data_IF_853718266638
#
_entry.id   IF_853718266638
#
_cell.length_a   1.000
_cell.length_b   1.000
_cell.length_c   1.000
_cell.angle_alpha   90.00
_cell.angle_beta   90.00
_cell.angle_gamma   90.00
#
_symmetry.space_group_name_H-M   'P 1'
#
loop_
_entity.id
_entity.type
_entity.pdbx_description
1 polymer ?
#
# COMPACT_ATOMS: atom_id res chain seq x y z
N UNK A 1 27.20 -6.80 48.63
CA UNK A 1 25.80 -6.66 48.75
C UNK A 1 25.68 -7.98 47.90
N UNK A 2 25.02 -9.45 48.36
CA UNK A 2 24.54 -10.10 48.15
C UNK A 2 23.70 -10.33 46.80
N UNK A 3 24.09 -10.85 45.71
CA UNK A 3 23.72 -11.68 44.59
C UNK A 3 22.37 -11.89 44.45
N UNK A 4 21.65 -11.86 45.73
CA UNK A 4 20.17 -12.34 45.85
C UNK A 4 19.35 -10.72 46.58
N UNK A 5 20.34 -10.31 46.89
CA UNK A 5 19.50 -8.64 47.41
C UNK A 5 19.71 -7.91 45.93
N UNK A 6 20.24 -7.83 44.97
CA UNK A 6 20.43 -7.14 44.14
C UNK A 6 19.40 -7.68 42.97
N UNK A 7 19.31 -9.18 43.17
CA UNK A 7 17.94 -9.75 42.09
C UNK A 7 16.72 -8.90 42.51
N UNK A 8 16.44 -9.33 44.16
CA UNK A 8 15.16 -8.83 44.62
C UNK A 8 14.85 -7.25 44.62
N UNK A 9 16.12 -6.64 44.48
CA UNK A 9 15.68 -4.89 44.38
C UNK A 9 15.17 -4.46 42.80
N UNK A 10 15.88 -5.44 41.51
CA UNK A 10 15.41 -5.44 40.76
C UNK A 10 13.93 -5.82 40.28
N UNK A 11 13.42 -6.71 40.71
CA UNK A 11 12.38 -7.56 40.36
C UNK A 11 11.46 -6.45 41.16
N UNK A 12 11.25 -5.75 42.50
CA UNK A 12 10.71 -4.19 42.83
C UNK A 12 10.79 -3.50 42.32
N UNK A 13 12.10 -2.68 41.08
CA UNK A 13 11.70 -1.61 40.58
C UNK A 13 10.76 -2.46 39.64
N UNK A 14 11.18 -3.55 38.85
CA UNK A 14 10.28 -3.73 38.00
C UNK A 14 8.40 -3.94 38.07
N UNK A 15 8.72 -4.59 39.51
CA UNK A 15 7.09 -4.17 39.68
C UNK A 15 6.40 -3.20 39.61
N UNK A 16 7.22 -2.12 40.53
CA UNK A 16 6.68 -0.35 40.56
C UNK A 16 6.86 -0.05 39.00
N UNK A 17 7.74 -0.30 38.35
CA UNK A 17 7.01 0.32 36.89
C UNK A 17 6.08 -0.45 36.32
N UNK A 18 5.80 -1.81 36.48
CA UNK A 18 4.67 -2.37 35.61
C UNK A 18 2.97 -1.73 36.62
N UNK A 19 3.57 -1.32 37.56
CA UNK A 19 2.46 -0.81 38.34
C UNK A 19 1.88 0.80 37.77
N UNK A 20 3.00 1.28 37.87
CA UNK A 20 3.05 2.88 37.05
C UNK A 20 2.07 2.87 35.84
N UNK A 21 2.98 1.87 34.78
CA UNK A 21 2.38 2.15 33.77
C UNK A 21 0.78 1.32 33.37
N UNK A 22 0.04 0.41 34.64
CA UNK A 22 -0.97 0.37 34.43
C UNK A 22 -2.07 1.43 34.91
N UNK A 23 -1.57 1.98 36.26
CA UNK A 23 -2.28 3.32 36.70
C UNK A 23 -2.72 4.39 35.58
N UNK A 24 -1.83 4.49 34.76
CA UNK A 24 -1.48 5.93 33.42
C UNK A 24 -2.03 4.66 32.29
N UNK A 25 -3.05 3.81 31.98
CA UNK A 25 -3.27 3.35 31.20
C UNK A 25 -2.16 3.14 30.13
N UNK A 26 -0.80 3.62 30.10
CA UNK A 26 0.16 3.17 29.63
C UNK A 26 0.41 2.04 28.97
N UNK A 27 0.01 0.49 29.87
CA UNK A 27 0.47 -0.50 29.45
C UNK A 27 -0.74 -0.83 28.18
N UNK A 28 -2.33 -0.66 28.98
CA UNK A 28 -3.20 -0.94 27.80
C UNK A 28 -3.39 -0.02 26.58
N UNK A 29 -3.20 0.89 26.67
CA UNK A 29 -2.46 1.62 25.33
C UNK A 29 -1.62 1.18 24.61
N UNK A 30 -0.55 0.75 25.33
CA UNK A 30 1.02 0.18 24.49
C UNK A 30 0.39 -1.55 24.12
N UNK A 31 -0.03 -2.52 24.91
CA UNK A 31 -0.66 -3.60 24.41
C UNK A 31 -1.68 -3.17 23.41
N UNK A 32 -2.72 -2.56 23.23
CA UNK A 32 -3.41 -1.90 22.25
C UNK A 32 -3.10 -1.84 21.04
N UNK A 33 -1.85 -1.10 21.19
CA UNK A 33 -1.18 -0.58 19.38
C UNK A 33 -0.77 -1.70 19.06
N UNK A 34 0.15 -2.45 19.88
CA UNK A 34 0.84 -3.44 19.92
C UNK A 34 0.11 -4.51 19.10
N UNK A 35 -1.15 -4.75 19.45
CA UNK A 35 -2.27 -6.41 18.74
C UNK A 35 -3.20 -5.02 17.32
N UNK A 36 -3.11 -4.05 17.58
CA UNK A 36 -3.90 -3.28 16.31
C UNK A 36 -2.97 -3.16 15.31
N UNK A 37 -1.11 -2.65 15.07
CA UNK A 37 -0.31 -3.03 14.31
C UNK A 37 -0.35 -4.40 13.72
N UNK A 38 -0.17 -5.78 14.69
CA UNK A 38 -0.37 -6.60 14.15
C UNK A 38 -1.15 -6.61 13.14
N UNK A 39 -2.80 -6.62 13.17
CA UNK A 39 -3.72 -6.51 12.37
C UNK A 39 -3.28 -5.37 10.79
N UNK A 40 -2.51 -5.30 10.81
CA UNK A 40 -2.63 -4.15 9.37
C UNK A 40 -1.31 -4.55 8.29
N UNK A 41 -1.93 -4.48 7.32
CA UNK A 41 -0.69 -4.66 6.13
C UNK A 41 -0.16 -3.12 5.92
N UNK A 42 0.90 -2.86 5.70
CA UNK A 42 1.49 -1.71 5.41
C UNK A 42 1.35 -1.75 3.46
N UNK A 43 0.48 -0.54 3.03
CA UNK A 43 0.87 -0.37 1.57
C UNK A 43 1.46 0.93 1.03
N UNK A 44 1.38 1.15 0.12
CA UNK A 44 2.34 2.01 -0.66
C UNK A 44 1.89 2.16 -2.05
N UNK A 45 0.42 3.45 -2.01
CA UNK A 45 0.19 3.43 -3.57
C UNK A 45 0.80 4.40 -4.21
N UNK A 46 0.39 4.88 -5.38
CA UNK A 46 1.11 5.35 -6.15
C UNK A 46 -0.48 5.82 -7.29
N UNK A 47 -0.66 7.19 -7.30
CA UNK A 47 -2.12 7.36 -8.04
C UNK A 47 -1.68 8.38 -8.98
N UNK A 48 -2.26 7.99 -10.48
CA UNK A 48 -1.91 8.95 -11.67
C UNK A 48 -3.36 9.18 -12.17
N UNK A 49 -3.81 10.73 -12.77
CA UNK A 49 -4.75 11.69 -12.70
C UNK A 49 -4.65 12.09 -14.53
N UNK A 50 -5.11 11.07 -15.59
CA UNK A 50 -5.11 11.42 -16.65
C UNK A 50 -6.97 12.30 -17.28
N UNK A 51 -6.91 13.30 -17.14
CA UNK A 51 -8.58 13.54 -17.92
C UNK A 51 -8.09 14.27 -19.60
N UNK A 52 -9.30 14.13 -19.98
CA UNK A 52 -8.75 14.35 -21.61
C UNK A 52 -8.62 16.06 -21.87
N UNK A 53 -8.76 16.76 -20.95
CA UNK A 53 -8.52 18.31 -20.70
C UNK A 53 -7.71 18.99 -19.43
N UNK A 54 -7.30 19.69 -19.46
CA UNK A 54 -6.96 20.54 -17.81
C UNK A 54 -8.06 20.89 -17.18
N UNK A 55 -8.06 19.79 -15.92
CA UNK A 55 -9.46 20.05 -14.84
C UNK A 55 -8.82 19.80 -13.65
N UNK A 56 -9.70 20.69 -12.60
CA UNK A 56 -9.47 20.53 -11.24
C UNK A 56 -9.94 18.90 -10.73
N UNK A 57 -9.25 18.31 -9.65
CA UNK A 57 -9.46 17.32 -9.41
C UNK A 57 -9.35 17.26 -8.11
N UNK A 58 -9.98 16.51 -7.23
CA UNK A 58 -10.49 16.13 -5.71
C UNK A 58 -10.45 14.54 -5.48
N UNK A 59 -9.12 14.47 -4.82
CA UNK A 59 -9.02 12.81 -4.46
C UNK A 59 -8.76 12.60 -2.63
N UNK A 60 -9.72 12.31 -2.25
CA UNK A 60 -9.88 11.72 -1.04
C UNK A 60 -10.33 10.39 -0.36
N UNK A 61 -8.66 9.83 0.30
CA UNK A 61 -9.07 8.63 0.95
C UNK A 61 -10.20 8.72 1.97
N UNK A 62 -10.39 7.27 1.89
CA UNK A 62 -11.87 7.23 2.66
C UNK A 62 -11.94 6.78 4.02
N UNK A 63 -10.64 6.05 4.47
CA UNK A 63 -10.49 5.71 5.79
C UNK A 63 -9.03 6.68 5.82
N UNK A 64 -8.43 8.04 6.17
CA UNK A 64 -7.40 8.40 5.95
C UNK A 64 -6.47 8.45 7.47
N UNK A 65 -7.26 8.22 8.15
CA UNK A 65 -6.42 7.86 9.31
C UNK A 65 -5.46 6.67 9.39
N UNK A 66 -5.35 6.40 7.92
CA UNK A 66 -4.57 4.87 7.99
C UNK A 66 -2.96 5.64 7.56
N UNK A 67 -3.20 6.82 7.02
CA UNK A 67 -1.90 7.46 6.16
C UNK A 67 -0.54 7.36 7.15
N UNK A 68 0.33 7.39 6.58
CA UNK A 68 1.48 7.38 7.36
C UNK A 68 2.57 8.21 6.62
N UNK A 69 2.42 8.33 5.75
CA UNK A 69 3.62 9.54 4.73
C UNK A 69 2.84 9.75 3.61
N UNK A 70 3.05 10.66 2.87
CA UNK A 70 2.20 11.37 1.82
C UNK A 70 2.75 12.24 1.39
N UNK A 71 3.03 12.18 -0.56
CA UNK A 71 3.56 13.36 -1.19
C UNK A 71 3.06 13.60 -2.28
N UNK A 72 2.39 14.71 -2.65
CA UNK A 72 2.48 15.65 -2.18
C UNK A 72 1.90 15.99 -1.00
N UNK A 73 1.46 16.86 -0.09
CA UNK A 73 1.15 17.01 1.12
C UNK A 73 -0.37 16.63 1.45
N UNK A 74 -0.77 15.73 2.17
CA UNK A 74 -2.31 15.44 2.27
C UNK A 74 -2.69 16.20 3.01
N UNK A 75 -4.19 16.55 2.55
CA UNK A 75 -4.89 17.24 3.91
C UNK A 75 -5.70 16.21 4.31
N UNK A 76 -6.39 16.50 5.44
CA UNK A 76 -6.80 15.58 6.26
C UNK A 76 -8.37 15.68 6.27
N UNK A 77 -8.84 16.78 5.88
CA UNK A 77 -10.47 17.26 5.82
C UNK A 77 -10.57 17.46 4.29
N UNK A 78 -9.84 17.49 3.30
CA UNK A 78 -10.19 18.01 2.42
C UNK A 78 -8.78 17.42 1.38
N UNK A 79 -8.35 16.00 1.38
CA UNK A 79 -7.99 15.52 0.35
C UNK A 79 -6.95 16.27 -0.23
N UNK A 80 -6.36 15.86 -1.74
CA UNK A 80 -5.52 16.34 -2.43
C UNK A 80 -6.53 17.15 -3.22
N UNK A 81 -5.76 18.33 -3.36
CA UNK A 81 -6.72 18.96 -4.50
C UNK A 81 -6.17 19.79 -5.63
N UNK A 82 -5.94 19.29 -7.02
CA UNK A 82 -5.09 19.77 -8.05
C UNK A 82 -5.61 20.03 -8.78
N UNK A 83 -4.77 20.49 -9.96
CA UNK A 83 -4.92 20.57 -11.61
C UNK A 83 -4.42 19.85 -12.47
N UNK A 84 -5.04 18.71 -12.71
CA UNK A 84 -4.48 17.46 -13.82
C UNK A 84 -4.37 17.93 -15.15
N UNK A 85 -3.59 17.59 -15.78
CA UNK A 85 -3.25 17.33 -17.35
C UNK A 85 -3.40 16.21 -17.78
N UNK A 86 -4.10 16.03 -19.71
CA UNK A 86 -4.08 15.05 -20.50
C UNK A 86 -2.80 14.59 -20.18
N UNK A 87 -1.29 15.07 -20.35
CA UNK A 87 -0.05 14.21 -20.24
C UNK A 87 0.31 14.22 -18.58
N UNK A 88 -0.59 13.59 -17.60
CA UNK A 88 -0.36 12.72 -15.99
C UNK A 88 0.14 14.01 -15.53
N UNK A 89 0.88 14.84 -15.59
CA UNK A 89 1.18 16.10 -14.30
C UNK A 89 0.42 16.33 -13.74
N UNK A 90 0.27 16.87 -12.44
CA UNK A 90 -0.38 17.64 -11.82
C UNK A 90 -0.20 18.72 -10.97
N UNK A 91 -0.25 19.88 -10.72
CA UNK A 91 0.03 20.90 -9.97
C UNK A 91 -0.52 20.86 -8.56
N UNK A 92 -0.58 21.08 -7.77
CA UNK A 92 -0.77 20.94 -6.28
C UNK A 92 -1.23 22.25 -5.54
N UNK A 93 -2.26 22.48 -5.40
CA UNK A 93 -2.77 23.65 -5.16
C UNK A 93 -2.46 23.82 -3.69
N UNK A 94 -2.32 22.69 -2.71
CA UNK A 94 -1.52 23.24 -1.18
C UNK A 94 -0.42 23.66 -1.49
N UNK A 95 0.68 23.79 -2.50
CA UNK A 95 2.13 24.30 -2.07
C UNK A 95 2.11 25.04 -3.68
N UNK A 96 1.79 24.80 -4.57
CA UNK A 96 1.27 25.64 -5.97
C UNK A 96 3.28 24.53 -7.03
N UNK A 97 2.84 23.38 -6.18
CA UNK A 97 3.94 22.65 -6.93
C UNK A 97 3.28 22.02 -7.92
N UNK A 98 4.61 21.32 -9.03
CA UNK A 98 3.97 20.20 -10.25
C UNK A 98 4.67 18.44 -9.42
N UNK A 99 3.47 18.05 -9.65
CA UNK A 99 4.03 16.28 -9.23
C UNK A 99 3.32 15.77 -10.96
N UNK A 100 4.41 14.03 -10.53
CA UNK A 100 3.74 13.25 -11.41
C UNK A 100 2.74 12.48 -11.21
N UNK A 101 2.49 12.48 -9.56
CA UNK A 101 1.58 12.00 -8.77
C UNK A 101 1.19 11.92 -7.54
N UNK A 102 0.28 11.30 -7.24
CA UNK A 102 -0.30 11.52 -5.92
C UNK A 102 0.36 10.34 -5.02
N UNK A 103 1.26 10.30 -4.09
CA UNK A 103 1.46 9.05 -3.68
C UNK A 103 1.60 9.31 -2.01
N UNK A 104 0.88 8.09 -1.34
CA UNK A 104 0.86 7.99 -0.16
C UNK A 104 1.37 6.05 0.55
N UNK A 105 1.62 6.35 2.19
CA UNK A 105 1.90 5.04 2.75
C UNK A 105 0.97 5.30 3.15
N UNK A 106 0.46 3.71 4.10
CA UNK A 106 -0.34 3.90 4.93
C UNK A 106 -0.65 2.64 5.35
N UNK A 107 -1.86 2.25 5.86
CA UNK A 107 -2.29 0.60 6.44
C UNK A 107 -3.64 0.27 5.84
N UNK A 108 -3.86 -1.42 6.05
CA UNK A 108 -5.20 -1.65 5.73
C UNK A 108 -5.49 -2.68 6.66
N UNK A 109 -6.56 -3.27 7.04
CA UNK A 109 -7.16 -4.01 8.21
C UNK A 109 -6.55 -5.49 7.75
N UNK A 110 -5.87 -6.51 7.88
CA UNK A 110 -5.89 -7.50 7.88
C UNK A 110 -7.11 -8.32 7.93
N UNK A 111 -8.38 -8.03 8.93
CA UNK A 111 -9.37 -8.79 8.85
C UNK A 111 -10.34 -8.81 6.97
N UNK A 112 -9.53 -8.03 5.95
CA UNK A 112 -9.57 -8.08 4.84
C UNK A 112 -8.54 -8.85 4.11
N UNK A 113 -8.52 -10.23 4.56
CA UNK A 113 -7.35 -11.08 4.11
C UNK A 113 -7.22 -11.15 2.68
N UNK A 114 -6.21 -11.05 2.48
CA UNK A 114 -5.91 -11.46 0.66
C UNK A 114 -6.13 -12.96 0.02
N UNK A 115 -6.81 -13.35 -0.64
CA UNK A 115 -7.25 -14.46 -0.86
C UNK A 115 -6.10 -14.87 -1.40
N UNK A 116 -5.15 -15.58 -1.59
CA UNK A 116 -4.01 -16.01 -2.26
C UNK A 116 -4.07 -17.29 -2.73
N UNK A 117 -5.18 -17.83 -2.67
CA UNK A 117 -5.29 -19.36 -3.57
C UNK A 117 -5.58 -19.16 -5.01
N UNK A 118 -5.32 -18.01 -5.72
CA UNK A 118 -4.75 -17.86 -6.78
C UNK A 118 -3.65 -16.71 -7.11
N UNK A 119 -2.89 -17.16 -8.39
CA UNK A 119 -1.83 -15.85 -8.56
C UNK A 119 -0.79 -16.56 -9.31
N UNK A 120 0.55 -16.33 -8.81
CA UNK A 120 1.49 -16.40 -9.83
C UNK A 120 2.80 -17.07 -8.86
N UNK A 121 3.43 -17.78 -8.68
CA UNK A 121 4.71 -18.36 -8.24
C UNK A 121 5.72 -18.16 -8.93
N UNK A 122 7.24 -17.43 -9.10
CA UNK A 122 7.95 -16.55 -9.99
C UNK A 122 9.24 -16.38 -9.02
N UNK A 123 10.63 -17.13 -9.54
CA UNK A 123 11.57 -17.12 -9.12
C UNK A 123 12.03 -15.45 -9.26
N UNK A 124 12.71 -14.97 -8.40
CA UNK A 124 13.68 -13.68 -8.08
C UNK A 124 13.93 -13.52 -9.41
N UNK A 125 14.78 -14.40 -10.08
CA UNK A 125 15.47 -14.28 -11.52
C UNK A 125 14.61 -13.52 -12.43
N UNK A 126 13.28 -14.19 -12.60
CA UNK A 126 12.35 -13.67 -13.58
C UNK A 126 11.41 -12.73 -13.13
N UNK A 127 11.05 -12.40 -11.82
CA UNK A 127 10.10 -11.68 -11.54
C UNK A 127 10.08 -10.05 -11.99
N UNK A 128 11.00 -10.00 -12.91
CA UNK A 128 11.15 -8.32 -13.26
C UNK A 128 10.41 -8.42 -14.69
N UNK A 129 10.28 -9.56 -15.27
CA UNK A 129 10.52 -9.93 -16.68
C UNK A 129 8.78 -9.86 -16.72
N UNK A 130 8.67 -10.75 -15.24
CA UNK A 130 7.27 -10.74 -15.07
C UNK A 130 6.08 -10.01 -15.10
N UNK A 131 6.84 -9.10 -13.80
CA UNK A 131 5.66 -7.77 -13.84
C UNK A 131 5.43 -6.81 -14.42
N UNK A 132 6.58 -6.90 -15.58
CA UNK A 132 6.70 -6.20 -16.71
C UNK A 132 5.41 -6.55 -17.68
N UNK A 133 5.90 -7.80 -18.30
CA UNK A 133 4.26 -8.13 -19.40
C UNK A 133 3.17 -8.47 -18.43
N UNK A 134 2.90 -9.04 -17.09
CA UNK A 134 1.34 -8.59 -16.31
C UNK A 134 0.93 -7.75 -16.41
N UNK A 135 1.76 -6.78 -15.78
CA UNK A 135 1.45 -5.43 -16.02
C UNK A 135 0.58 -4.61 -16.98
N UNK A 136 1.47 -4.87 -18.10
CA UNK A 136 0.77 -4.65 -19.57
C UNK A 136 -0.05 -5.41 -20.05
N UNK A 137 -0.34 -6.72 -19.26
CA UNK A 137 -1.50 -7.52 -19.99
C UNK A 137 -2.81 -7.06 -19.33
N UNK A 138 -2.46 -6.33 -17.89
CA UNK A 138 -3.77 -5.90 -17.45
C UNK A 138 -4.34 -4.29 -17.60
N UNK A 139 -3.23 -3.62 -18.41
CA UNK A 139 -3.20 -2.50 -19.07
C UNK A 139 -2.44 -1.41 -18.55
N UNK A 140 -1.36 -1.42 -17.69
CA UNK A 140 -0.56 -0.51 -17.37
C UNK A 140 0.22 -0.19 -18.63
N UNK A 141 0.50 1.51 -18.58
CA UNK A 141 0.86 1.99 -19.44
C UNK A 141 3.11 1.49 -19.60
N UNK A 142 3.80 1.79 -19.82
CA UNK A 142 5.03 2.36 -20.22
C UNK A 142 5.42 2.81 -18.85
N UNK A 143 4.82 4.08 -18.74
CA UNK A 143 5.52 5.19 -17.76
C UNK A 143 4.81 4.17 -16.44
N UNK A 144 3.64 3.66 -16.20
CA UNK A 144 2.59 3.57 -15.10
C UNK A 144 3.77 1.94 -14.43
N UNK A 145 4.27 1.06 -15.41
CA UNK A 145 4.31 -0.17 -15.10
C UNK A 145 6.49 -0.30 -14.69
N UNK A 146 6.64 0.83 -15.20
CA UNK A 146 8.17 0.91 -15.16
C UNK A 146 8.53 1.44 -13.53
N UNK A 147 7.71 2.59 -13.12
CA UNK A 147 7.51 3.28 -11.41
C UNK A 147 7.59 1.91 -10.92
N UNK A 148 6.22 1.16 -10.93
CA UNK A 148 6.32 0.02 -10.11
C UNK A 148 7.17 -1.22 -9.58
N UNK A 149 7.71 -1.09 -11.54
CA UNK A 149 8.69 -2.82 -11.32
C UNK A 149 9.72 -1.75 -10.18
N UNK A 150 10.41 -0.44 -10.55
CA UNK A 150 11.68 0.33 -10.25
C UNK A 150 11.20 -0.01 -8.66
N UNK A 151 9.89 -0.17 -8.05
CA UNK A 151 9.88 0.12 -6.60
C UNK A 151 10.00 -1.18 -6.00
N UNK A 152 8.74 -2.39 -6.62
CA UNK A 152 8.85 -3.35 -6.19
C UNK A 152 9.61 -4.63 -6.50
N UNK A 153 10.57 -4.78 -8.10
CA UNK A 153 11.49 -5.68 -8.05
C UNK A 153 12.50 -5.75 -7.04
N UNK A 154 12.99 -4.57 -6.68
CA UNK A 154 14.23 -4.80 -5.63
C UNK A 154 13.81 -5.92 -4.21
N UNK A 155 13.00 -5.68 -4.03
CA UNK A 155 12.09 -6.61 -2.75
C UNK A 155 11.73 -8.09 -2.78
N UNK A 156 11.94 -8.39 -4.34
CA UNK A 156 11.40 -9.81 -4.48
C UNK A 156 13.19 -10.37 -5.55
N UNK A 157 13.64 -9.55 -6.00
CA UNK A 157 14.87 -10.10 -6.99
C UNK A 157 15.68 -11.59 -5.75
N UNK A 158 15.67 -11.46 -4.10
CA UNK A 158 16.52 -12.06 -4.09
C UNK A 158 16.05 -13.50 -3.23
N UNK A 159 14.83 -13.12 -3.69
CA UNK A 159 13.86 -14.57 -2.95
C UNK A 159 13.62 -15.68 -4.05
N UNK A 160 13.89 -16.82 -4.02
CA UNK A 160 14.20 -18.17 -4.13
C UNK A 160 12.32 -18.31 -5.27
N UNK A 161 11.56 -17.77 -4.61
CA UNK A 161 10.27 -17.90 -5.25
C UNK A 161 9.90 -16.64 -4.39
N UNK A 162 8.68 -15.91 -5.38
CA UNK A 162 7.78 -14.87 -4.68
C UNK A 162 6.45 -15.06 -5.21
N UNK A 163 5.21 -16.03 -4.18
CA UNK A 163 3.89 -15.91 -4.89
C UNK A 163 3.63 -14.50 -4.69
N UNK A 164 2.63 -14.08 -5.95
CA UNK A 164 2.19 -13.15 -6.01
C UNK A 164 1.09 -12.77 -6.72
N UNK A 165 -0.18 -12.07 -5.90
CA UNK A 165 -1.80 -11.91 -6.38
C UNK A 165 -1.80 -10.34 -6.68
N UNK A 166 -2.35 -10.11 -7.50
CA UNK A 166 -3.29 -8.56 -8.02
C UNK A 166 -4.60 -9.04 -7.54
N UNK A 167 -4.60 -7.96 -6.48
CA UNK A 167 -5.54 -7.46 -5.84
C UNK A 167 -6.71 -5.94 -6.28
N UNK A 168 -7.71 -6.53 -7.21
CA UNK A 168 -8.41 -4.99 -7.84
C UNK A 168 -9.56 -5.37 -7.02
N UNK A 169 -10.34 -5.95 -7.03
CA UNK A 169 -11.86 -5.20 -6.31
C UNK A 169 -11.70 -5.58 -4.85
N UNK A 170 -10.71 -6.26 -4.11
CA UNK A 170 -10.31 -6.31 -2.84
C UNK A 170 -9.91 -5.44 -2.65
N UNK A 171 -9.14 -5.15 -3.36
CA UNK A 171 -8.55 -3.68 -2.37
C UNK A 171 -9.17 -2.38 -2.99
N UNK A 172 -10.25 -2.40 -3.40
CA UNK A 172 -11.04 -1.56 -3.81
C UNK A 172 -11.97 -0.82 -2.26
N UNK A 173 -12.96 -2.56 -2.21
CA UNK A 173 -13.03 -2.29 -0.72
C UNK A 173 -12.28 -2.16 0.12
N UNK A 174 -11.09 -2.67 0.21
CA UNK A 174 -10.49 -2.11 1.28
C UNK A 174 -10.02 -1.13 1.69
N UNK A 175 -9.86 -0.43 0.42
CA UNK A 175 -8.77 1.27 0.74
C UNK A 175 -10.28 1.68 -0.42
N UNK A 176 -11.19 2.40 -0.19
CA UNK A 176 -12.38 2.80 -1.11
C UNK A 176 -11.64 4.77 -1.14
N UNK A 177 -11.41 4.79 -2.70
CA UNK A 177 -11.33 6.11 -3.10
C UNK A 177 -12.16 6.83 -3.42
N UNK A 178 -12.22 8.37 -2.72
CA UNK A 178 -13.50 9.74 -3.21
C UNK A 178 -13.00 10.59 -4.33
N UNK A 179 -13.15 10.27 -5.54
CA UNK A 179 -12.40 11.11 -6.76
C UNK A 179 -13.22 12.00 -6.83
N UNK A 180 -13.33 13.48 -7.46
CA UNK A 180 -14.27 14.51 -7.84
C UNK A 180 -13.25 15.17 -8.87
N UNK A 181 -14.00 15.35 -10.09
CA UNK A 181 -15.14 14.89 -10.50
C UNK A 181 -14.63 13.55 -10.80
N UNK A 182 -16.02 12.00 -10.94
CA UNK A 182 -15.90 11.17 -11.27
C UNK A 182 -14.78 10.31 -12.34
N UNK A 183 -14.17 9.78 -12.35
CA UNK A 183 -13.37 9.39 -13.59
C UNK A 183 -14.14 8.81 -14.64
N UNK A 184 -14.53 8.66 -15.76
CA UNK A 184 -14.80 7.69 -16.68
C UNK A 184 -13.99 6.33 -16.62
N UNK A 185 -13.21 5.91 -16.77
CA UNK A 185 -12.80 4.92 -16.09
C UNK A 185 -11.35 4.62 -14.85
N UNK A 186 -11.15 3.81 -13.95
CA UNK A 186 -9.89 3.25 -13.15
C UNK A 186 -9.70 2.01 -13.24
N UNK A 187 -8.60 2.12 -12.84
CA UNK A 187 -7.59 0.71 -12.51
C UNK A 187 -6.77 0.82 -11.14
N UNK A 188 -6.94 0.42 -10.65
CA UNK A 188 -6.54 -0.27 -9.40
C UNK A 188 -6.16 -1.54 -9.05
N UNK A 189 -4.61 -1.36 -8.75
CA UNK A 189 -4.03 -2.51 -8.65
C UNK A 189 -3.13 -3.04 -7.40
N UNK A 190 -3.61 -3.69 -6.46
CA UNK A 190 -2.54 -3.99 -5.15
C UNK A 190 -1.86 -4.83 -5.26
N UNK A 191 -0.67 -5.16 -5.66
CA UNK A 191 0.15 -6.39 -5.52
C UNK A 191 0.13 -6.72 -4.07
N UNK A 192 -0.07 -8.25 -4.02
CA UNK A 192 0.46 -9.10 -2.46
C UNK A 192 1.39 -9.76 -3.23
N UNK A 193 2.60 -9.73 -2.46
CA UNK A 193 3.71 -11.11 -2.70
C UNK A 193 4.02 -11.54 -0.99
N UNK A 194 4.43 -12.74 -1.32
CA UNK A 194 4.99 -13.13 -0.51
C UNK A 194 6.19 -14.21 -0.69
N UNK A 195 7.44 -13.90 0.04
CA UNK A 195 8.27 -14.85 -0.48
C UNK A 195 8.45 -16.49 -0.34
N UNK A 196 8.90 -17.07 -0.94
CA UNK A 196 8.31 -18.43 -0.78
C UNK A 196 9.99 -19.63 -0.74
N UNK A 197 10.26 -20.48 0.08
CA UNK A 197 11.45 -21.29 -0.45
C UNK A 197 11.22 -22.23 -1.48
N UNK A 198 10.08 -22.90 -1.64
CA UNK A 198 9.83 -24.12 -2.59
C UNK A 198 8.78 -23.52 -3.32
N UNK A 199 8.73 -23.91 -5.08
CA UNK A 199 7.50 -23.26 -5.86
C UNK A 199 6.29 -24.67 -5.37
N UNK A 200 5.50 -23.61 -5.40
CA UNK A 200 3.43 -24.08 -4.92
C UNK A 200 3.35 -23.61 -6.57
N UNK A 201 2.21 -24.62 -7.10
CA UNK A 201 1.39 -24.76 -8.09
C UNK A 201 -0.04 -24.53 -8.14
N UNK A 202 -0.18 -22.71 -8.26
CA UNK A 202 -1.62 -22.15 -7.91
C UNK A 202 -2.17 -21.79 -9.11
N UNK A 203 -3.91 -22.01 -9.26
CA UNK A 203 -4.33 -21.33 -10.37
C UNK A 203 -3.93 -20.12 -10.66
N UNK A 204 -3.77 -19.12 -12.04
CA UNK A 204 -2.99 -18.32 -12.56
C UNK A 204 -4.87 -17.12 -12.23
N UNK A 205 -4.80 -16.10 -11.90
CA UNK A 205 -5.64 -14.93 -12.32
C UNK A 205 -5.84 -14.91 -13.83
N UNK A 206 -6.80 -14.41 -13.71
CA UNK A 206 -7.57 -14.17 -15.26
C UNK A 206 -7.65 -12.85 -14.96
N UNK A 207 -7.32 -11.78 -16.09
CA UNK A 207 -7.70 -10.06 -16.27
C UNK A 207 -8.53 -10.37 -18.01
N UNK A 208 -9.39 -9.05 -17.33
CA UNK A 208 -9.94 -8.30 -18.56
C UNK A 208 -8.62 -6.80 -19.15
N UNK A 209 -8.69 -6.96 -20.23
CA UNK A 209 -7.78 -5.95 -20.40
C UNK A 209 -7.90 -4.20 -20.37
N UNK A 210 -7.70 -3.55 -19.14
CA UNK A 210 -8.14 -2.32 -18.59
C UNK A 210 -8.56 -1.19 -19.67
N UNK A 211 -9.83 -0.87 -20.88
CA UNK A 211 -9.90 0.20 -21.20
C UNK A 211 -10.40 1.61 -20.82
N UNK A 212 -9.03 2.18 -21.28
CA UNK A 212 -8.82 3.70 -21.15
C UNK A 212 -10.03 4.54 -21.52
N UNK A 213 -11.06 5.01 -20.61
CA UNK A 213 -11.92 6.00 -21.90
C UNK A 213 -12.23 7.14 -20.26
N UNK A 214 -12.23 8.59 -21.77
CA UNK A 214 -12.69 9.87 -20.83
C UNK A 214 -11.52 10.15 -19.82
N UNK A 215 -11.86 10.76 -18.59
CA UNK A 215 -11.35 10.83 -17.82
C UNK A 215 -10.81 9.77 -16.86
N UNK A 216 -8.98 9.26 -16.74
CA UNK A 216 -9.05 7.94 -16.48
C UNK A 216 -7.96 8.23 -15.13
N UNK A 217 -7.82 7.09 -14.11
CA UNK A 217 -7.48 7.23 -13.07
C UNK A 217 -6.44 5.76 -12.77
N UNK A 218 -5.42 5.50 -12.39
CA UNK A 218 -4.66 4.50 -12.55
C UNK A 218 -4.13 4.53 -11.20
N UNK A 219 -4.15 3.61 -10.10
CA UNK A 219 -3.73 3.53 -8.86
C UNK A 219 -2.57 2.09 -9.30
N UNK A 220 -1.69 2.31 -8.31
CA UNK A 220 -0.85 0.82 -8.19
C UNK A 220 -0.27 0.56 -6.68
N UNK A 221 -0.42 -0.22 -5.99
CA UNK A 221 0.35 -0.38 -4.52
C UNK A 221 0.85 -1.50 -4.67
N UNK A 222 1.51 -1.91 -3.33
CA UNK A 222 1.67 -3.14 -2.58
C UNK A 222 1.48 -3.74 -1.59
N UNK A 223 1.61 -4.68 -1.21
CA UNK A 223 1.85 -5.60 0.04
C UNK A 223 2.62 -6.64 0.47
N UNK A 224 4.06 -6.44 1.03
CA UNK A 224 4.77 -7.53 1.32
C UNK A 224 4.03 -8.25 2.82
N UNK A 225 4.00 -9.35 2.49
CA UNK A 225 3.89 -10.21 3.32
C UNK A 225 4.85 -10.96 4.01
N UNK A 226 5.23 -11.41 5.09
CA UNK A 226 6.41 -11.74 5.91
C UNK A 226 5.88 -13.58 5.69
N UNK A 227 7.36 -13.92 5.72
CA UNK A 227 7.48 -15.17 5.44
C UNK A 227 6.85 -16.06 6.61
#
# INVERSE_FOLDING_TARGET
MNKLIKLLLLIALLLAILIGLIETGALSSWIGKLDVEKLRYEVNPVLYLYPEKEQEVQVKISDNNLIKADYPKYDMKEGWKVNAYPDGRIMNYGDGREYSYLFWEGTIEKEKAWNLSTGYVVSGEDVRDFLRLKLKEIGFTPQEYNEFVVYWYPLMKDNKYNLIHFALDEYDKASPLDIRPAPDSILRVCMVFKPLDEYIDIPAQDFEFFERKGFTVVEWGGVKLEK
#
